data_IF_046931646370
#
_entry.id   IF_046931646370
#
_cell.length_a   1.000
_cell.length_b   1.000
_cell.length_c   1.000
_cell.angle_alpha   90.00
_cell.angle_beta   90.00
_cell.angle_gamma   90.00
#
_symmetry.space_group_name_H-M   'P 1'
#
loop_
_entity.id
_entity.type
_entity.pdbx_description
1 polymer ?
#
# COMPACT_ATOMS: atom_id res chain seq x y z
N UNK A 1 -4.17 11.17 -0.79
CA UNK A 1 -2.90 11.23 -2.12
C UNK A 1 -3.21 12.00 -2.93
N UNK A 2 -2.84 13.04 -4.01
CA UNK A 2 -3.12 13.75 -4.77
C UNK A 2 -2.47 13.25 -6.32
N UNK A 3 -3.19 13.72 -6.89
CA UNK A 3 -2.76 12.99 -8.32
C UNK A 3 -1.62 12.54 -8.67
N UNK A 4 -0.33 13.79 -8.40
CA UNK A 4 1.31 13.51 -8.35
C UNK A 4 1.77 12.11 -7.80
N UNK A 5 1.12 12.09 -6.61
CA UNK A 5 1.31 11.07 -5.80
C UNK A 5 0.45 9.22 -6.65
N UNK A 6 -0.42 9.90 -7.10
CA UNK A 6 -1.26 8.50 -7.62
C UNK A 6 -0.33 7.90 -9.00
N UNK A 7 -0.13 8.94 -9.61
CA UNK A 7 0.96 9.07 -10.97
C UNK A 7 2.08 8.19 -10.46
N UNK A 8 3.14 8.72 -9.50
CA UNK A 8 4.22 7.88 -9.02
C UNK A 8 3.79 6.58 -8.84
N UNK A 9 2.84 5.93 -8.26
CA UNK A 9 2.52 4.77 -8.11
C UNK A 9 2.24 4.17 -9.12
N UNK A 10 1.59 4.47 -10.10
CA UNK A 10 0.70 3.76 -11.35
C UNK A 10 1.96 3.86 -12.51
N UNK A 11 2.93 4.60 -12.30
CA UNK A 11 4.48 4.73 -13.46
C UNK A 11 5.54 3.62 -12.41
N UNK A 12 5.30 3.16 -11.43
CA UNK A 12 6.30 2.79 -10.40
C UNK A 12 6.75 1.22 -11.39
N UNK A 13 7.76 0.52 -11.57
CA UNK A 13 7.93 -0.87 -12.02
C UNK A 13 7.73 -1.41 -10.35
N UNK A 14 7.44 -2.80 -10.72
CA UNK A 14 6.80 -3.84 -9.41
C UNK A 14 7.96 -3.64 -8.35
N UNK A 15 9.69 -3.73 -8.77
CA UNK A 15 10.13 -3.95 -7.80
C UNK A 15 10.86 -2.76 -7.21
N UNK A 16 10.43 -1.55 -7.57
CA UNK A 16 10.60 -0.23 -7.24
C UNK A 16 9.47 0.19 -5.83
N UNK A 17 8.39 -0.54 -6.10
CA UNK A 17 7.39 -0.42 -4.91
C UNK A 17 8.15 -0.42 -3.52
N UNK A 18 8.66 -0.86 -3.25
CA UNK A 18 9.80 -0.92 -1.67
C UNK A 18 10.16 0.47 -1.54
N UNK A 19 10.27 1.40 -1.76
CA UNK A 19 10.53 3.03 -2.08
C UNK A 19 9.64 3.52 -1.15
N UNK A 20 8.12 3.02 -1.61
CA UNK A 20 7.23 3.93 -0.80
C UNK A 20 7.09 3.26 0.28
N UNK A 21 7.45 2.91 0.51
CA UNK A 21 7.65 2.21 2.03
C UNK A 21 7.50 3.76 3.52
N UNK A 22 8.13 4.11 3.60
CA UNK A 22 9.07 5.13 4.29
C UNK A 22 7.84 6.06 4.22
N UNK A 23 7.46 6.86 2.52
CA UNK A 23 6.83 7.26 2.20
C UNK A 23 4.88 7.06 2.50
N UNK A 24 4.37 6.80 1.56
CA UNK A 24 2.93 6.38 1.54
C UNK A 24 2.73 4.81 2.32
N UNK A 25 4.07 3.99 2.86
CA UNK A 25 3.85 2.91 3.24
C UNK A 25 2.98 3.46 4.94
N UNK A 26 4.43 4.59 5.35
CA UNK A 26 3.40 5.28 6.75
C UNK A 26 2.27 5.90 6.81
N UNK A 27 2.35 6.63 6.04
CA UNK A 27 0.79 7.26 5.89
C UNK A 27 -0.39 6.28 5.70
N UNK A 28 -0.04 5.27 4.83
CA UNK A 28 -1.17 3.78 4.86
C UNK A 28 -1.42 3.68 6.54
N UNK A 29 -0.25 3.19 7.24
CA UNK A 29 -0.03 2.55 8.49
C UNK A 29 -0.58 3.85 9.51
N UNK A 30 -0.12 4.51 9.67
CA UNK A 30 -1.01 6.11 10.27
C UNK A 30 -2.62 5.79 9.71
N UNK A 31 -3.14 6.50 8.97
CA UNK A 31 -4.65 5.88 8.49
C UNK A 31 -4.93 5.10 8.71
N UNK A 32 -4.69 3.61 8.63
CA UNK A 32 -5.80 2.89 8.64
C UNK A 32 -5.40 2.26 10.30
N UNK A 33 -4.51 3.07 11.32
CA UNK A 33 -4.26 2.49 12.51
C UNK A 33 -3.39 1.15 12.35
N UNK A 34 -2.51 0.36 11.67
CA UNK A 34 -2.30 -0.72 11.43
C UNK A 34 -1.26 -1.79 12.71
N UNK A 35 -0.77 -0.45 13.40
CA UNK A 35 0.11 -0.03 14.55
C UNK A 35 -0.91 -1.22 15.74
N UNK A 36 -2.12 -0.74 15.32
CA UNK A 36 -2.72 -1.46 16.87
C UNK A 36 -3.42 -2.71 16.69
N UNK A 37 -3.23 -3.80 17.89
CA UNK A 37 -3.83 -5.24 17.31
C UNK A 37 -5.51 -5.25 17.31
N UNK A 38 -6.12 -6.18 16.84
CA UNK A 38 -6.72 -6.36 16.22
C UNK A 38 -7.68 -5.78 14.80
N UNK A 39 -6.84 -5.20 14.40
CA UNK A 39 -6.89 -4.28 12.83
C UNK A 39 -7.44 -5.24 11.93
N UNK A 40 -8.51 -5.32 11.50
CA UNK A 40 -9.48 -6.30 10.59
C UNK A 40 -8.81 -6.77 9.38
N UNK A 41 -8.68 -5.10 9.00
CA UNK A 41 -7.69 -4.37 7.75
C UNK A 41 -6.63 -5.28 8.02
N UNK A 42 -5.72 -5.22 8.87
CA UNK A 42 -4.16 -6.28 9.02
C UNK A 42 -4.53 -7.82 8.63
N UNK A 43 -5.49 -7.98 9.54
CA UNK A 43 -6.09 -10.14 9.05
C UNK A 43 -6.65 -10.02 7.75
N UNK A 44 -6.55 -9.14 6.97
CA UNK A 44 -6.96 -9.13 5.59
C UNK A 44 -5.58 -9.41 4.93
N UNK A 45 -4.57 -8.86 5.28
CA UNK A 45 -3.76 -8.75 4.39
C UNK A 45 -2.63 -10.26 5.27
N UNK A 46 -3.15 -10.74 5.87
CA UNK A 46 -2.39 -11.89 6.63
C UNK A 46 -2.48 -12.06 8.27
N UNK A 47 -2.72 -13.07 8.81
CA UNK A 47 -2.67 -13.26 10.24
C UNK A 47 -1.10 -13.27 11.17
N UNK A 48 -0.87 -12.34 11.89
CA UNK A 48 0.54 -12.06 12.50
C UNK A 48 1.67 -11.18 11.83
N UNK A 49 1.09 -10.63 10.41
CA UNK A 49 1.82 -9.88 9.71
C UNK A 49 2.37 -8.26 10.37
N UNK A 50 3.39 -8.12 10.39
CA UNK A 50 3.87 -7.05 10.26
C UNK A 50 3.12 -6.05 10.06
N UNK A 51 3.24 -4.50 10.84
CA UNK A 51 2.20 -3.42 9.92
C UNK A 51 3.00 -2.60 8.52
N UNK A 52 4.27 -3.44 8.89
CA UNK A 52 5.02 -2.87 7.41
C UNK A 52 4.87 -3.53 6.58
N UNK A 53 4.39 -4.65 6.24
CA UNK A 53 4.37 -5.78 5.65
C UNK A 53 3.11 -5.83 4.86
N UNK A 54 1.83 -5.16 6.02
CA UNK A 54 0.40 -5.18 5.64
C UNK A 54 0.76 -3.66 4.81
N UNK A 55 1.58 -3.19 4.86
CA UNK A 55 1.28 -1.34 4.41
C UNK A 55 1.86 -1.95 2.66
N UNK A 56 3.01 -2.99 2.44
CA UNK A 56 3.55 -3.58 1.02
C UNK A 56 2.26 -4.01 0.56
N UNK A 57 1.78 -4.87 1.49
CA UNK A 57 0.38 -5.55 0.44
C UNK A 57 -0.38 -4.57 0.32
N UNK A 58 -0.70 -3.49 0.31
CA UNK A 58 -1.97 -2.39 0.20
C UNK A 58 -1.57 -1.52 -0.93
N UNK A 59 -0.01 -1.49 -0.62
CA UNK A 59 0.91 -0.58 -2.26
C UNK A 59 0.84 -1.72 -2.86
N UNK A 60 1.23 -2.83 -3.16
CA UNK A 60 0.88 -3.56 -4.29
C UNK A 60 -0.32 -3.77 -4.52
N UNK A 61 -1.43 -3.93 -4.03
CA UNK A 61 -2.53 -4.03 -4.29
C UNK A 61 -3.48 -2.73 -4.73
N UNK A 62 -3.12 -1.47 -4.67
CA UNK A 62 -3.03 -0.20 -5.36
C UNK A 62 -2.70 -0.32 -6.53
N UNK A 63 -1.03 -1.03 -6.95
CA UNK A 63 -0.45 -0.57 -8.24
C UNK A 63 -1.15 -1.13 -8.93
N UNK A 64 -1.34 -2.53 -8.98
CA UNK A 64 -2.17 -3.65 -9.76
C UNK A 64 -3.38 -3.10 -9.96
N UNK A 65 -4.31 -2.54 -9.18
CA UNK A 65 -5.67 -1.88 -9.58
C UNK A 65 -5.06 -0.43 -10.72
N UNK A 66 -4.28 0.11 -10.64
CA UNK A 66 -4.08 1.07 -10.93
C UNK A 66 -3.71 0.68 -12.59
N UNK A 67 -3.52 -0.62 -13.13
CA UNK A 67 -2.47 -1.20 -14.29
C UNK A 67 -4.18 -1.13 -14.78
N UNK A 68 -4.69 -1.93 -13.99
CA UNK A 68 -6.44 -2.55 -14.43
C UNK A 68 -7.13 -1.59 -14.63
N UNK A 69 -6.94 0.14 -14.35
CA UNK A 69 -7.00 1.05 -14.64
C UNK A 69 -7.13 1.69 -15.80
N UNK A 70 -5.92 1.46 -16.45
CA UNK A 70 -5.51 2.29 -17.34
C UNK A 70 -5.94 1.65 -18.50
N UNK A 71 -6.56 0.38 -18.98
CA UNK A 71 -7.12 0.03 -19.94
C UNK A 71 -8.73 0.26 -20.01
N UNK A 72 -9.24 0.92 -19.71
CA UNK A 72 -10.77 1.90 -20.02
C UNK A 72 -11.04 2.87 -20.18
#
# INVERSE_FOLDING_TARGET
MNDTERRAVASAEEDVLVEFHFCLGMAIRNAFRLHKPGSELAAACGTGIHPDDVSGVIIRALWERLQDGEER
#
